data_IF_464621793371
#
_entry.id   IF_464621793371
#
_cell.length_a   1.000
_cell.length_b   1.000
_cell.length_c   1.000
_cell.angle_alpha   90.00
_cell.angle_beta   90.00
_cell.angle_gamma   90.00
#
_symmetry.space_group_name_H-M   'P 1'
#
loop_
_entity.id
_entity.type
_entity.pdbx_description
1 polymer ?
#
# COMPACT_ATOMS: atom_id res chain seq x y z
N UNK A 1 5.75 -11.29 18.70
CA UNK A 1 6.53 -12.23 17.33
C UNK A 1 7.75 -11.61 16.61
N UNK A 2 8.70 -11.45 16.58
CA UNK A 2 9.70 -11.04 16.16
C UNK A 2 9.83 -11.82 14.18
N UNK A 3 9.55 -11.26 13.65
CA UNK A 3 9.82 -11.93 12.11
C UNK A 3 11.00 -11.13 11.63
N UNK A 4 11.40 -12.62 11.12
CA UNK A 4 12.85 -12.47 10.14
C UNK A 4 12.08 -11.98 8.47
N UNK A 5 12.58 -10.34 8.27
CA UNK A 5 11.74 -9.43 7.41
C UNK A 5 13.11 -10.11 6.27
N UNK A 6 14.08 -10.86 6.16
CA UNK A 6 14.77 -11.29 4.67
C UNK A 6 14.11 -12.48 4.44
N UNK A 7 13.48 -13.17 5.25
CA UNK A 7 12.76 -14.13 4.85
C UNK A 7 11.26 -13.92 4.29
N UNK A 8 10.88 -13.32 4.85
CA UNK A 8 9.92 -12.60 4.53
C UNK A 8 9.80 -11.98 2.73
N UNK A 9 10.65 -11.36 2.87
CA UNK A 9 11.14 -10.54 1.61
C UNK A 9 11.92 -11.39 0.20
N UNK A 10 12.32 -12.84 0.64
CA UNK A 10 12.16 -13.78 -0.29
C UNK A 10 11.60 -14.87 -0.77
N UNK A 11 10.63 -15.00 0.35
CA UNK A 11 8.92 -15.39 0.04
C UNK A 11 8.15 -14.75 -0.99
N UNK A 12 8.09 -13.08 -0.79
CA UNK A 12 7.61 -12.58 -1.54
C UNK A 12 8.47 -12.28 -3.23
N UNK A 13 9.71 -12.44 -2.80
CA UNK A 13 10.23 -12.29 -4.62
C UNK A 13 9.81 -13.77 -5.11
N UNK A 14 9.98 -15.39 -4.12
CA UNK A 14 9.46 -15.90 -4.74
C UNK A 14 8.16 -15.87 -5.74
N UNK A 15 7.31 -14.97 -5.03
CA UNK A 15 5.83 -14.73 -5.69
C UNK A 15 5.86 -13.29 -6.64
N UNK A 16 6.94 -13.10 -7.46
CA UNK A 16 6.79 -12.53 -8.30
C UNK A 16 6.94 -10.86 -7.53
N UNK A 17 6.86 -10.78 -6.54
CA UNK A 17 6.83 -8.90 -5.98
C UNK A 17 8.71 -8.75 -6.21
N UNK A 18 9.08 -7.46 -6.12
CA UNK A 18 10.24 -6.81 -5.98
C UNK A 18 9.98 -5.94 -4.62
N UNK A 19 10.69 -6.88 -4.02
CA UNK A 19 10.68 -6.58 -2.12
C UNK A 19 11.30 -6.14 -1.91
N UNK A 20 11.78 -4.90 -0.81
CA UNK A 20 12.29 -4.01 0.02
C UNK A 20 11.96 -4.31 1.52
N UNK A 21 13.31 -4.41 2.65
CA UNK A 21 12.68 -4.27 3.37
C UNK A 21 13.54 -2.83 3.76
N UNK A 22 12.90 -1.73 4.41
CA UNK A 22 13.66 -0.42 5.47
C UNK A 22 13.04 -0.66 6.64
N UNK A 23 14.33 0.04 7.61
CA UNK A 23 14.47 0.11 8.72
C UNK A 23 13.37 1.45 9.42
N UNK A 24 13.42 2.48 8.73
CA UNK A 24 12.61 3.16 9.10
C UNK A 24 11.69 4.03 7.86
N UNK A 25 10.90 4.80 8.34
CA UNK A 25 9.74 5.92 7.46
C UNK A 25 10.77 6.59 6.34
N UNK A 26 12.21 7.23 6.76
CA UNK A 26 13.09 7.77 6.21
C UNK A 26 13.47 7.30 4.94
N UNK A 27 14.07 5.93 5.24
CA UNK A 27 14.95 4.90 4.56
C UNK A 27 13.68 4.59 3.08
N UNK A 28 12.10 4.91 3.62
CA UNK A 28 11.08 3.90 2.95
C UNK A 28 10.79 5.00 1.53
N UNK A 29 10.71 6.25 2.09
CA UNK A 29 10.78 7.38 1.35
C UNK A 29 12.08 7.52 0.79
N UNK A 30 13.13 7.82 0.90
CA UNK A 30 14.27 7.78 -0.13
C UNK A 30 14.24 6.66 -0.89
N UNK A 31 13.95 5.54 -1.19
CA UNK A 31 13.74 4.92 -1.90
C UNK A 31 12.80 4.92 -2.52
N UNK A 32 11.30 5.29 -2.35
CA UNK A 32 10.09 5.37 -2.90
C UNK A 32 10.66 6.85 -3.68
N UNK A 33 11.23 7.73 -3.43
CA UNK A 33 11.87 8.57 -4.09
C UNK A 33 12.97 8.33 -5.52
N UNK A 34 13.94 8.30 -4.53
CA UNK A 34 15.10 7.81 -5.67
C UNK A 34 15.33 6.84 -6.35
N UNK A 35 14.69 5.58 -6.31
CA UNK A 35 14.47 4.41 -7.04
C UNK A 35 13.24 4.01 -7.67
N UNK A 36 12.25 3.93 -7.08
CA UNK A 36 10.93 3.66 -7.82
C UNK A 36 10.10 4.67 -7.92
N UNK A 37 10.22 6.22 -8.15
CA UNK A 37 9.52 6.99 -8.82
C UNK A 37 10.45 7.62 -9.74
N UNK A 38 9.90 7.11 -11.40
CA UNK A 38 10.91 7.13 -12.46
C UNK A 38 10.37 9.03 -12.78
N UNK A 39 11.49 9.51 -13.59
CA UNK A 39 10.78 10.89 -13.99
C UNK A 39 9.82 10.73 -14.73
N UNK A 40 9.25 10.07 -16.00
CA UNK A 40 8.47 10.01 -16.75
C UNK A 40 6.89 9.44 -16.02
N UNK A 41 6.86 9.11 -14.22
CA UNK A 41 5.80 9.18 -14.00
C UNK A 41 4.92 10.32 -13.85
N UNK A 42 3.95 10.64 -14.33
CA UNK A 42 3.63 11.92 -14.26
C UNK A 42 2.11 12.02 -13.49
N UNK A 43 1.44 10.64 -13.24
CA UNK A 43 0.17 10.70 -12.63
C UNK A 43 0.73 9.32 -11.52
N UNK A 44 0.21 9.80 -10.65
CA UNK A 44 0.49 9.00 -9.05
C UNK A 44 -0.46 9.05 -8.15
N UNK A 45 -1.54 7.62 -7.92
CA UNK A 45 -2.46 7.21 -7.51
C UNK A 45 -1.82 6.86 -6.20
N UNK A 46 -2.81 7.68 -5.11
CA UNK A 46 -2.85 7.11 -3.52
C UNK A 46 -4.13 6.54 -3.21
N UNK A 47 -4.10 5.35 -2.54
CA UNK A 47 -4.94 4.36 -2.00
C UNK A 47 -5.23 5.00 -0.21
N UNK A 48 -6.30 5.28 0.18
CA UNK A 48 -6.01 5.80 1.93
C UNK A 48 -5.66 4.84 2.25
N UNK A 49 -4.69 4.98 3.43
CA UNK A 49 -4.37 4.03 4.13
C UNK A 49 -3.23 4.75 5.20
N UNK A 50 -3.43 4.74 6.57
CA UNK A 50 -2.77 4.97 7.44
C UNK A 50 -1.17 4.63 7.46
N UNK A 51 -0.68 3.55 6.78
CA UNK A 51 0.98 3.18 6.15
C UNK A 51 1.19 4.24 5.24
N UNK A 52 0.38 4.91 3.96
CA UNK A 52 0.40 6.01 3.38
C UNK A 52 0.29 7.05 3.94
N UNK A 53 -0.23 7.23 4.87
CA UNK A 53 -0.69 8.73 5.07
C UNK A 53 0.78 9.20 5.99
N UNK A 54 1.37 8.21 6.78
CA UNK A 54 2.02 7.93 7.39
C UNK A 54 3.40 8.71 6.58
N UNK A 55 3.61 8.31 5.46
CA UNK A 55 4.99 8.56 4.73
C UNK A 55 4.98 10.17 4.40
N UNK A 56 3.64 10.66 4.14
CA UNK A 56 3.29 12.20 3.55
C UNK A 56 3.80 12.51 2.76
N UNK A 57 3.84 11.41 1.67
CA UNK A 57 4.05 11.14 0.37
C UNK A 57 3.79 12.73 -0.65
N UNK A 58 2.95 13.34 -0.49
CA UNK A 58 2.38 14.18 -1.63
C UNK A 58 3.38 15.53 -0.65
N UNK A 59 4.18 15.34 -0.38
CA UNK A 59 5.50 16.55 0.03
C UNK A 59 6.38 16.32 -1.17
N UNK A 60 6.28 15.42 -1.69
CA UNK A 60 7.89 14.92 -2.37
C UNK A 60 6.79 14.95 -3.74
N UNK A 61 5.54 14.87 -4.10
CA UNK A 61 4.90 14.67 -5.13
C UNK A 61 5.03 16.12 -6.15
N UNK A 62 5.27 17.12 -5.79
CA UNK A 62 4.89 18.61 -6.06
C UNK A 62 5.10 19.15 -7.59
N UNK A 63 5.54 17.96 -8.40
CA UNK A 63 5.59 18.27 -9.81
C UNK A 63 4.83 16.96 -10.52
N UNK A 64 4.12 16.20 -9.66
CA UNK A 64 3.36 15.21 -10.59
C UNK A 64 1.68 15.30 -10.14
N UNK A 65 0.92 14.94 -10.94
CA UNK A 65 -0.63 14.87 -10.98
C UNK A 65 -0.87 13.79 -10.04
N UNK A 66 -1.25 14.07 -8.38
CA UNK A 66 -1.52 13.52 -7.87
C UNK A 66 -3.14 13.00 -7.33
N UNK A 67 -3.67 12.03 -7.27
CA UNK A 67 -5.16 11.59 -7.33
C UNK A 67 -5.03 10.64 -5.89
N UNK A 68 -5.32 11.39 -4.60
CA UNK A 68 -6.30 10.76 -3.23
C UNK A 68 -7.17 11.33 -3.24
N UNK A 69 -8.06 10.50 -2.51
CA UNK A 69 -9.43 10.56 -1.93
C UNK A 69 -9.63 11.86 -0.88
N UNK A 70 -8.54 11.57 -0.18
CA UNK A 70 -8.60 12.70 0.94
C UNK A 70 -8.38 14.14 0.25
N UNK A 71 -7.94 14.78 -0.72
CA UNK A 71 -7.46 15.95 -1.25
C UNK A 71 -8.80 16.46 -2.03
N UNK A 72 -9.62 15.94 -2.50
CA UNK A 72 -10.90 16.43 -2.49
C UNK A 72 -12.24 15.65 -2.46
N UNK A 73 -12.20 14.52 -1.21
CA UNK A 73 -13.25 13.86 -0.88
C UNK A 73 -14.25 12.80 -2.05
N UNK A 74 -13.66 13.02 -3.50
CA UNK A 74 -14.50 12.74 -4.69
C UNK A 74 -14.63 11.05 -4.95
N UNK A 75 -15.19 10.26 -5.45
CA UNK A 75 -14.89 9.07 -6.55
C UNK A 75 -14.25 9.36 -7.35
N UNK A 76 -14.72 10.42 -8.27
CA UNK A 76 -14.39 10.57 -9.52
C UNK A 76 -12.26 10.50 -9.41
N UNK A 77 -11.45 11.54 -8.28
CA UNK A 77 -9.95 10.73 -8.13
C UNK A 77 -9.76 9.50 -7.59
N UNK A 78 -10.76 8.77 -7.14
CA UNK A 78 -10.56 7.56 -6.88
C UNK A 78 -10.33 6.77 -8.40
N UNK A 79 -11.20 6.94 -9.66
CA UNK A 79 -11.26 6.49 -10.47
C UNK A 79 -10.23 6.54 -11.39
N UNK A 80 -9.62 7.95 -11.24
CA UNK A 80 -8.51 8.40 -12.07
C UNK A 80 -7.14 7.88 -11.93
N UNK A 81 -7.37 7.09 -10.57
CA UNK A 81 -6.22 7.25 -9.26
C UNK A 81 -5.98 5.18 -10.25
N UNK A 82 -6.80 4.68 -11.00
CA UNK A 82 -7.00 3.68 -11.73
C UNK A 82 -5.98 3.72 -13.06
N UNK A 83 -5.88 5.16 -13.42
CA UNK A 83 -5.30 4.91 -14.49
C UNK A 83 -3.55 5.59 -14.35
N UNK A 84 -3.48 5.71 -12.98
CA UNK A 84 -2.01 6.24 -12.56
C UNK A 84 -0.99 5.67 -13.16
N UNK A 85 0.52 6.08 -13.35
CA UNK A 85 2.05 5.36 -14.11
C UNK A 85 1.80 4.73 -12.65
N UNK A 86 1.72 4.82 -11.37
CA UNK A 86 2.20 4.41 -10.03
C UNK A 86 1.32 4.29 -9.06
N UNK A 87 0.91 3.49 -8.48
CA UNK A 87 -0.21 3.68 -7.28
C UNK A 87 0.09 3.05 -5.83
N UNK A 88 0.41 3.73 -4.97
CA UNK A 88 0.76 3.66 -3.84
C UNK A 88 -0.41 3.26 -2.76
N UNK A 89 -0.71 1.91 -2.13
CA UNK A 89 -1.27 1.68 -1.39
C UNK A 89 -0.77 0.78 -0.45
N UNK A 90 -1.24 0.01 0.42
CA UNK A 90 -0.76 -0.75 1.76
C UNK A 90 -1.79 -2.11 1.82
N UNK A 91 -1.52 -3.09 2.58
CA UNK A 91 -2.60 -4.09 2.64
C UNK A 91 -2.95 -3.90 3.99
N UNK A 92 -3.58 -4.81 4.63
CA UNK A 92 -4.96 -5.11 6.04
C UNK A 92 -4.08 -5.92 6.21
N UNK A 93 -3.62 -6.99 5.84
CA UNK A 93 -2.59 -7.83 6.58
C UNK A 93 -1.69 -8.33 5.56
N UNK A 94 -0.64 -9.13 6.16
CA UNK A 94 0.82 -9.58 4.97
C UNK A 94 0.99 -11.29 5.75
N UNK A 95 0.63 -12.60 5.30
CA UNK A 95 1.46 -13.94 6.15
C UNK A 95 2.69 -13.77 5.76
N UNK A 96 3.27 -14.22 6.69
CA UNK A 96 4.28 -14.52 6.64
C UNK A 96 5.13 -15.35 5.32
N UNK A 97 4.16 -15.73 4.64
CA UNK A 97 4.52 -16.56 3.19
C UNK A 97 4.42 -16.19 2.40
N UNK A 98 4.31 -14.83 2.52
CA UNK A 98 4.00 -13.55 1.70
C UNK A 98 2.58 -13.53 1.14
N UNK A 99 1.65 -13.86 1.43
CA UNK A 99 0.35 -13.32 0.67
C UNK A 99 -0.20 -12.45 1.54
N UNK A 100 -0.52 -11.05 0.55
CA UNK A 100 -1.20 -9.77 0.89
C UNK A 100 -2.75 -10.22 0.92
N UNK A 101 -3.20 -9.98 1.92
CA UNK A 101 -4.91 -9.36 2.08
C UNK A 101 -5.37 -8.59 2.47
N UNK A 102 -6.49 -7.79 1.27
CA UNK A 102 -6.87 -6.62 1.35
C UNK A 102 -8.16 -6.85 1.34
N UNK A 103 -8.89 -6.03 1.91
CA UNK A 103 -10.54 -5.78 1.77
C UNK A 103 -10.56 -4.46 1.82
N UNK A 104 -12.17 -4.47 1.52
CA UNK A 104 -12.31 -2.56 1.18
C UNK A 104 -13.79 -2.39 0.76
N UNK A 105 -14.30 -1.25 1.10
CA UNK A 105 -15.57 -0.76 1.50
C UNK A 105 -16.00 -0.63 0.25
N UNK A 106 -15.41 0.32 -1.26
CA UNK A 106 -15.96 0.78 -2.57
C UNK A 106 -14.65 -0.01 -3.12
N UNK A 107 -13.97 -1.07 -2.93
CA UNK A 107 -13.21 -1.91 -3.93
C UNK A 107 -12.39 -0.89 -4.75
N UNK A 108 -12.07 -0.10 -4.22
CA UNK A 108 -11.48 0.68 -5.16
C UNK A 108 -9.79 0.76 -4.93
N UNK A 109 -9.07 0.28 -3.81
CA UNK A 109 -7.90 -0.09 -3.75
C UNK A 109 -7.47 -1.55 -4.75
N UNK A 110 -8.40 -2.31 -4.08
CA UNK A 110 -8.42 -4.02 -4.45
C UNK A 110 -8.74 -3.66 -6.05
N UNK A 111 -9.44 -2.98 -6.90
CA UNK A 111 -9.55 -2.80 -8.54
C UNK A 111 -7.70 -2.11 -8.78
N UNK A 112 -7.36 -1.26 -8.01
CA UNK A 112 -5.57 -1.10 -8.49
C UNK A 112 -4.76 -1.70 -8.39
N UNK A 113 -4.83 -2.51 -7.49
CA UNK A 113 -3.91 -3.83 -7.26
C UNK A 113 -4.28 -4.88 -8.00
N UNK A 114 -5.09 -4.84 -8.89
CA UNK A 114 -5.51 -6.28 -10.00
C UNK A 114 -5.89 -5.62 -11.22
N UNK A 115 -5.82 -4.61 -11.57
CA UNK A 115 -5.53 -3.56 -13.38
C UNK A 115 -6.00 -2.18 -13.38
N UNK A 116 -4.97 -1.57 -14.02
CA UNK A 116 -5.48 -0.30 -13.96
C UNK A 116 -3.49 0.18 -14.27
N UNK A 117 -3.33 0.66 -12.80
CA UNK A 117 -2.11 1.60 -12.55
C UNK A 117 -0.74 0.58 -13.61
N UNK A 118 0.19 1.29 -14.08
CA UNK A 118 1.77 0.47 -14.71
C UNK A 118 2.46 -0.17 -13.63
N UNK A 119 2.19 0.30 -12.41
CA UNK A 119 3.05 -0.18 -11.45
C UNK A 119 2.29 0.07 -10.13
N UNK A 120 2.79 -0.46 -9.28
CA UNK A 120 1.52 -0.87 -7.63
C UNK A 120 2.38 -0.75 -6.97
N UNK A 121 3.02 0.10 -5.83
CA UNK A 121 3.81 -0.13 -4.89
C UNK A 121 3.10 -0.04 -3.03
N UNK A 122 3.06 -1.51 -2.72
CA UNK A 122 2.73 -1.62 -0.98
C UNK A 122 3.67 -1.45 -0.21
N UNK A 123 3.36 -0.50 0.53
CA UNK A 123 4.08 0.01 2.25
C UNK A 123 3.08 -0.42 2.96
N UNK A 124 4.00 -1.85 3.29
CA UNK A 124 3.50 -2.47 4.58
C UNK A 124 4.06 -2.44 6.37
N UNK A 125 3.49 -1.63 7.42
CA UNK A 125 4.48 -1.95 8.40
C UNK A 125 4.41 -3.31 8.85
N UNK A 126 5.51 -3.57 9.86
CA UNK A 126 6.02 -4.63 10.80
C UNK A 126 4.33 -5.21 10.87
N UNK A 127 3.90 -4.02 11.46
CA UNK A 127 2.16 -4.66 12.86
C UNK A 127 1.25 -5.19 11.77
N UNK A 128 1.11 -5.63 10.73
CA UNK A 128 0.43 -5.95 9.56
C UNK A 128 0.96 -7.36 8.96
N UNK A 129 2.35 -7.88 9.75
CA UNK A 129 2.61 -9.25 9.28
C UNK A 129 1.87 -10.32 10.77
N UNK A 130 1.45 -11.82 10.39
CA UNK A 130 0.79 -12.49 10.39
C UNK A 130 1.53 -13.47 10.20
N UNK A 131 1.42 -14.52 11.46
CA UNK A 131 1.88 -16.19 11.67
C UNK A 131 1.97 -16.65 10.60
N UNK A 132 0.36 -17.05 10.21
CA UNK A 132 -0.16 -17.41 8.72
C UNK A 132 -1.44 -16.93 7.91
N UNK A 133 -1.25 -17.34 6.77
CA UNK A 133 -2.81 -16.80 6.06
C UNK A 133 -4.25 -16.98 7.07
N UNK A 134 -4.02 -17.59 8.06
CA UNK A 134 -5.19 -18.14 8.41
C UNK A 134 -5.32 -16.25 9.96
N UNK A 135 -4.26 -16.56 10.06
CA UNK A 135 -3.90 -15.51 11.23
C UNK A 135 -3.81 -14.13 10.32
N UNK A 136 -3.70 -13.77 9.42
CA UNK A 136 -3.57 -13.04 8.42
C UNK A 136 -4.86 -12.94 8.63
N UNK A 137 -6.22 -13.44 7.52
CA UNK A 137 -7.51 -13.23 7.67
C UNK A 137 -7.98 -12.49 9.16
N UNK A 138 -8.05 -13.29 10.00
CA UNK A 138 -8.27 -13.30 11.32
C UNK A 138 -8.17 -12.11 11.62
N UNK A 139 -6.69 -11.52 11.14
CA UNK A 139 -6.20 -9.86 11.82
C UNK A 139 -7.27 -8.94 10.93
N UNK A 140 -7.25 -9.05 9.78
CA UNK A 140 -8.46 -8.65 8.96
C UNK A 140 -9.98 -8.73 9.46
N UNK A 141 -10.39 -9.46 9.66
CA UNK A 141 -11.54 -9.53 10.50
C UNK A 141 -11.92 -8.98 11.81
N UNK A 142 -10.95 -9.01 12.68
CA UNK A 142 -11.14 -8.58 14.25
C UNK A 142 -10.41 -7.22 14.25
N UNK A 143 -9.24 -6.41 13.36
CA UNK A 143 -8.95 -5.81 13.28
C UNK A 143 -9.15 -4.62 12.33
N UNK A 144 -8.56 -4.81 10.90
CA UNK A 144 -8.94 -4.02 9.88
C UNK A 144 -9.93 -3.53 9.68
N UNK A 145 -11.01 -4.26 10.00
CA UNK A 145 -12.52 -3.75 9.57
C UNK A 145 -13.21 -3.05 10.83
N UNK A 146 -13.07 -3.02 12.49
CA UNK A 146 -13.30 -2.68 13.27
C UNK A 146 -12.61 -1.62 13.26
N UNK A 147 -11.42 -0.94 13.22
CA UNK A 147 -10.64 0.35 12.42
C UNK A 147 -11.07 1.20 11.54
N UNK A 148 -11.52 0.63 10.46
CA UNK A 148 -12.32 1.39 9.48
C UNK A 148 -13.64 1.93 9.68
N UNK A 149 -14.09 0.93 10.21
CA UNK A 149 -15.84 1.48 10.72
C UNK A 149 -15.70 2.49 11.73
N UNK A 150 -14.78 2.79 12.65
CA UNK A 150 -14.51 3.43 13.70
C UNK A 150 -14.00 5.00 12.91
N UNK A 151 -13.54 5.17 11.61
CA UNK A 151 -13.00 5.92 10.82
C UNK A 151 -14.27 6.27 9.86
N UNK A 152 -15.46 6.40 10.42
CA UNK A 152 -16.55 6.40 9.32
C UNK A 152 -17.69 7.24 10.45
N UNK A 153 -17.72 7.02 11.39
CA UNK A 153 -18.29 7.72 12.84
C UNK A 153 -17.74 9.23 12.75
#
# INVERSE_FOLDING_TARGET
>A
MDFDLMVLRKRLANRGFQAFVCSDIKEAIDLITKSLLNKNDSVVGIGNSMSIRELELTNFLSSKTVYERNLTGSNEDERKALHADIYFTSANAISYDGQIINIDGTGNRVAATCFGPKHVVFVIGKNKIAESLEKAIERVQNTAVLMNLQSIT
#
